data_IF_808320826277
#
_entry.id   IF_808320826277
#
_cell.length_a   1.000
_cell.length_b   1.000
_cell.length_c   1.000
_cell.angle_alpha   90.00
_cell.angle_beta   90.00
_cell.angle_gamma   90.00
#
_symmetry.space_group_name_H-M   'P 1'
#
loop_
_entity.id
_entity.type
_entity.pdbx_description
1 polymer ?
#
# COMPACT_ATOMS: atom_id res chain seq x y z
N UNK A 1 15.23 -5.64 -11.16
CA UNK A 1 15.00 -4.56 -10.15
C UNK A 1 13.56 -3.86 -10.54
N UNK A 2 12.62 -3.73 -9.47
CA UNK A 2 11.18 -3.38 -9.51
C UNK A 2 11.42 -2.22 -10.21
N UNK A 3 10.66 -2.14 -10.99
CA UNK A 3 10.26 -0.33 -10.98
C UNK A 3 9.16 0.41 -10.29
N UNK A 4 9.72 1.17 -9.08
CA UNK A 4 9.02 1.82 -8.50
C UNK A 4 8.19 2.78 -9.76
N UNK A 5 6.76 2.98 -9.91
CA UNK A 5 5.94 3.57 -10.62
C UNK A 5 5.91 5.10 -9.31
N UNK A 6 6.96 6.00 -9.63
CA UNK A 6 7.25 7.52 -9.14
C UNK A 6 5.85 7.93 -10.33
N UNK A 7 5.44 8.87 -9.47
CA UNK A 7 4.27 9.88 -9.89
C UNK A 7 5.42 11.53 -9.44
N UNK A 8 5.34 12.01 -10.41
CA UNK A 8 6.40 13.22 -10.24
C UNK A 8 5.12 14.18 -10.34
N UNK A 9 4.83 15.47 -9.35
CA UNK A 9 4.57 16.77 -9.86
C UNK A 9 5.51 17.87 -9.42
N UNK A 10 5.24 18.88 -10.62
CA UNK A 10 6.23 19.82 -10.84
C UNK A 10 5.17 21.10 -10.94
N UNK A 11 3.88 20.78 -11.41
CA UNK A 11 3.03 21.81 -11.73
C UNK A 11 2.78 23.04 -10.45
N UNK A 12 3.46 24.24 -9.82
CA UNK A 12 3.29 24.80 -8.70
C UNK A 12 1.88 24.56 -7.71
N UNK A 13 0.45 24.95 -8.90
CA UNK A 13 -0.87 24.75 -8.41
C UNK A 13 -0.72 23.52 -7.78
N UNK A 14 -0.56 21.98 -8.46
CA UNK A 14 -0.74 20.98 -8.01
C UNK A 14 0.15 20.47 -6.90
N UNK A 15 0.82 21.47 -6.77
CA UNK A 15 2.48 21.05 -5.57
C UNK A 15 1.62 21.65 -4.46
N UNK A 16 0.67 23.23 -4.65
CA UNK A 16 -0.06 23.51 -3.53
C UNK A 16 -1.09 22.56 -2.98
N UNK A 17 -1.86 22.25 -4.14
CA UNK A 17 -3.26 21.74 -3.81
C UNK A 17 -2.32 20.13 -2.93
N UNK A 18 -1.87 19.74 -3.77
CA UNK A 18 -1.37 18.68 -2.56
C UNK A 18 -0.76 19.07 -0.73
N UNK A 19 0.15 20.16 -0.83
CA UNK A 19 0.30 20.35 0.12
C UNK A 19 -1.35 20.84 1.77
N UNK A 20 -2.35 21.72 0.39
CA UNK A 20 -3.57 21.54 1.35
C UNK A 20 -4.09 20.84 1.71
N UNK A 21 -3.93 19.16 0.74
CA UNK A 21 -4.62 18.06 1.41
C UNK A 21 -4.34 17.85 2.69
N UNK A 22 -2.79 18.15 2.74
CA UNK A 22 -2.33 17.85 4.27
C UNK A 22 -2.60 18.59 5.32
N UNK A 23 -2.82 19.65 5.02
CA UNK A 23 -3.66 20.43 6.17
C UNK A 23 -4.78 19.81 6.53
N UNK A 24 -5.17 19.37 5.67
CA UNK A 24 -6.97 18.51 5.99
C UNK A 24 -6.92 17.20 6.67
N UNK A 25 -6.15 16.36 6.36
CA UNK A 25 -5.95 15.02 6.79
C UNK A 25 -5.04 14.84 8.23
N UNK A 26 -4.98 13.64 9.00
CA UNK A 26 -4.98 12.80 10.01
C UNK A 26 -3.22 12.07 8.79
N UNK A 27 -1.97 12.81 8.14
CA UNK A 27 -0.99 12.21 7.56
C UNK A 27 0.03 12.46 8.88
N UNK A 28 0.43 11.44 8.70
CA UNK A 28 2.01 10.69 9.48
C UNK A 28 2.71 11.97 8.66
N UNK A 29 3.15 13.09 8.92
CA UNK A 29 3.87 13.76 7.98
C UNK A 29 5.51 14.08 9.00
N UNK A 30 6.84 14.01 8.26
CA UNK A 30 7.60 14.35 8.83
C UNK A 30 8.70 14.84 8.28
N UNK A 31 9.69 15.39 8.94
CA UNK A 31 10.75 16.59 8.22
C UNK A 31 12.30 16.40 8.44
N UNK A 32 13.02 15.73 7.49
CA UNK A 32 14.44 15.05 7.79
C UNK A 32 15.61 16.25 7.06
N UNK A 33 16.22 16.80 7.88
CA UNK A 33 17.19 17.59 7.62
C UNK A 33 18.42 16.85 6.20
N UNK A 34 19.08 17.43 5.42
CA UNK A 34 20.03 16.55 4.62
C UNK A 34 21.26 16.55 5.66
N UNK A 35 21.97 15.08 5.18
CA UNK A 35 23.14 14.59 6.56
C UNK A 35 22.56 14.32 7.33
N UNK A 36 21.41 13.83 7.64
CA UNK A 36 20.66 13.26 9.03
C UNK A 36 19.76 11.98 8.09
N UNK A 37 19.89 11.30 9.64
CA UNK A 37 18.65 10.21 9.14
C UNK A 37 17.76 10.42 10.50
N UNK A 38 17.91 11.27 11.07
CA UNK A 38 16.13 11.52 12.08
C UNK A 38 15.10 12.21 11.63
N UNK A 39 14.02 11.57 11.67
CA UNK A 39 13.21 12.15 11.34
C UNK A 39 12.09 13.20 12.11
N UNK A 40 11.66 13.89 12.28
CA UNK A 40 10.61 14.94 12.86
C UNK A 40 9.82 15.04 12.76
N UNK A 41 8.45 14.71 13.41
CA UNK A 41 7.09 14.90 13.29
C UNK A 41 6.76 16.33 12.94
N UNK A 42 5.81 16.57 11.96
CA UNK A 42 5.91 18.14 11.59
C UNK A 42 4.17 18.06 11.33
N UNK A 43 3.84 19.03 11.45
CA UNK A 43 2.31 19.01 10.62
C UNK A 43 1.91 20.83 9.96
N UNK A 44 1.25 20.34 8.83
CA UNK A 44 1.30 21.58 8.06
C UNK A 44 0.00 22.30 8.49
N UNK A 45 0.25 23.23 8.73
CA UNK A 45 -0.69 24.22 9.09
C UNK A 45 -1.46 25.08 8.13
N UNK A 46 -1.02 26.17 7.36
CA UNK A 46 -1.39 26.62 6.36
C UNK A 46 -0.07 26.81 5.34
N UNK A 47 -1.28 27.16 3.57
CA UNK A 47 -0.75 26.78 2.56
C UNK A 47 -0.78 28.38 2.17
N UNK A 48 -0.18 29.53 1.70
CA UNK A 48 -0.24 30.52 0.64
C UNK A 48 -0.04 30.13 -0.38
N UNK A 49 -0.85 29.83 -1.68
CA UNK A 49 -0.83 29.53 -3.05
C UNK A 49 -0.05 30.35 -4.03
N UNK A 50 -0.92 31.83 -3.41
CA UNK A 50 -0.05 32.95 -4.75
C UNK A 50 1.59 33.21 -4.12
N UNK A 51 1.97 33.33 -2.79
CA UNK A 51 3.16 33.19 -2.35
C UNK A 51 4.14 31.83 -2.58
N UNK A 52 3.35 30.58 -3.06
CA UNK A 52 4.14 29.73 -2.87
C UNK A 52 5.03 29.45 -1.52
N UNK A 53 3.66 29.51 -0.42
CA UNK A 53 4.25 29.44 1.09
C UNK A 53 3.94 27.93 1.61
N UNK A 54 4.25 27.63 2.82
CA UNK A 54 3.66 27.20 3.56
C UNK A 54 3.90 27.23 5.05
N UNK A 55 3.35 26.74 6.11
CA UNK A 55 3.80 26.96 7.41
C UNK A 55 3.43 25.67 8.31
N UNK A 56 4.74 25.21 8.83
CA UNK A 56 5.12 23.99 9.18
C UNK A 56 4.57 24.44 10.87
N UNK A 57 4.27 23.31 11.50
CA UNK A 57 4.63 23.42 12.99
C UNK A 57 4.94 22.17 13.72
N UNK A 58 5.56 22.43 14.67
CA UNK A 58 7.10 21.19 14.91
C UNK A 58 6.90 21.26 16.44
N UNK A 59 6.88 20.03 17.04
CA UNK A 59 6.75 19.86 18.55
C UNK A 59 8.57 20.26 19.14
N UNK A 60 8.49 21.22 19.17
CA UNK A 60 10.74 21.60 19.82
C UNK A 60 11.03 20.61 20.78
N UNK A 61 12.29 20.22 20.31
CA UNK A 61 12.93 19.23 20.81
C UNK A 61 14.24 20.42 20.26
N UNK A 62 15.38 20.10 21.58
CA UNK A 62 16.55 20.70 21.78
C UNK A 62 17.31 20.88 20.92
N UNK A 63 17.24 19.99 19.77
CA UNK A 63 18.21 19.87 18.60
C UNK A 63 18.07 20.30 17.39
N UNK A 64 16.64 20.76 17.63
CA UNK A 64 15.74 21.16 16.31
C UNK A 64 16.62 22.59 16.57
N UNK A 65 16.02 23.67 17.19
CA UNK A 65 17.07 24.59 17.36
C UNK A 65 18.33 25.06 16.40
N UNK A 66 19.61 24.08 16.63
CA UNK A 66 20.64 24.04 15.87
C UNK A 66 20.29 23.76 14.96
N UNK A 67 19.60 22.75 14.44
CA UNK A 67 19.33 22.27 12.97
C UNK A 67 18.74 23.43 11.77
N UNK A 68 18.08 23.94 12.47
CA UNK A 68 17.57 25.43 12.08
C UNK A 68 18.24 26.61 11.67
N UNK A 69 19.56 26.23 12.44
CA UNK A 69 20.44 27.56 11.78
C UNK A 69 21.25 27.00 10.64
N UNK A 70 21.41 28.54 10.18
CA UNK A 70 21.77 28.73 8.27
C UNK A 70 21.62 27.93 7.24
N UNK A 71 20.73 27.90 6.39
CA UNK A 71 20.70 28.18 4.85
C UNK A 71 20.49 26.20 5.10
N UNK A 72 20.21 25.81 5.94
CA UNK A 72 19.63 23.71 6.06
C UNK A 72 18.60 23.63 4.65
N UNK A 73 18.41 23.09 4.04
CA UNK A 73 17.83 22.42 2.99
C UNK A 73 17.13 21.18 4.25
N UNK A 74 15.89 21.12 3.97
CA UNK A 74 15.23 19.42 4.54
C UNK A 74 14.76 19.21 3.94
N UNK A 75 13.30 18.05 3.62
CA UNK A 75 12.69 17.24 2.60
C UNK A 75 11.57 16.87 3.56
N UNK A 76 10.44 17.31 3.26
CA UNK A 76 9.22 16.33 3.77
C UNK A 76 8.73 15.03 3.39
N UNK A 77 8.64 13.86 4.37
CA UNK A 77 7.73 12.66 4.10
C UNK A 77 6.63 12.96 4.37
N UNK A 78 5.42 12.40 3.71
CA UNK A 78 4.19 12.22 4.11
C UNK A 78 3.59 10.98 3.84
N UNK A 79 3.72 10.45 4.82
CA UNK A 79 2.78 8.49 4.86
C UNK A 79 1.39 9.16 4.57
N UNK A 80 0.80 8.41 3.02
CA UNK A 80 -0.81 8.37 3.02
C UNK A 80 -0.94 6.81 3.14
N UNK A 81 -2.31 6.37 3.23
CA UNK A 81 -2.96 4.95 3.18
C UNK A 81 -1.82 4.21 2.11
N UNK A 82 -1.70 4.76 0.25
CA UNK A 82 -1.73 4.13 -0.42
C UNK A 82 -0.42 4.62 -1.16
N UNK A 83 0.02 5.87 -0.63
CA UNK A 83 1.70 6.23 -1.03
C UNK A 83 2.22 6.82 -0.15
N UNK A 84 3.58 6.96 -0.36
CA UNK A 84 4.53 7.83 0.64
C UNK A 84 4.83 8.93 -0.67
N UNK A 85 4.61 10.47 0.10
CA UNK A 85 5.12 11.51 -0.43
C UNK A 85 6.25 11.80 0.03
N UNK A 86 6.84 12.39 -0.91
CA UNK A 86 8.57 13.19 -0.44
C UNK A 86 8.28 14.36 -1.67
N UNK A 87 9.16 15.79 -0.67
CA UNK A 87 9.26 16.86 -1.42
C UNK A 87 10.43 16.50 -2.22
N UNK A 88 10.88 17.54 -3.14
CA UNK A 88 12.19 18.06 -3.51
C UNK A 88 13.10 19.08 -1.97
N UNK A 89 14.13 19.39 -1.78
CA UNK A 89 14.47 20.07 -0.92
C UNK A 89 13.63 21.17 -0.48
N UNK A 90 13.65 21.64 0.68
CA UNK A 90 12.44 22.84 0.91
C UNK A 90 13.59 23.71 1.64
N UNK A 91 13.37 25.01 1.70
CA UNK A 91 14.01 26.41 2.30
C UNK A 91 13.06 27.04 3.77
N UNK A 92 13.97 26.88 4.73
CA UNK A 92 13.33 27.40 5.44
C UNK A 92 13.13 29.34 5.11
N UNK A 93 12.18 30.16 5.27
CA UNK A 93 11.97 31.77 5.13
C UNK A 93 12.17 32.39 6.41
N UNK A 94 11.45 31.30 7.41
CA UNK A 94 11.70 32.29 8.64
C UNK A 94 10.82 30.95 9.84
N UNK A 95 12.00 31.74 11.06
CA UNK A 95 11.38 30.52 12.29
C UNK A 95 10.62 31.31 12.95
N UNK A 96 9.29 30.85 13.18
CA UNK A 96 8.80 31.50 14.02
C UNK A 96 8.62 30.63 15.83
N UNK A 97 9.20 31.01 16.98
CA UNK A 97 9.07 30.34 18.26
C UNK A 97 7.98 30.58 19.07
N UNK A 98 7.42 29.92 19.56
CA UNK A 98 6.38 29.88 20.16
C UNK A 98 5.96 29.01 21.59
N UNK A 99 6.96 29.16 22.77
CA UNK A 99 7.18 28.69 23.90
C UNK A 99 7.92 27.20 23.50
N UNK A 100 6.95 25.89 23.97
CA UNK A 100 7.70 24.94 23.59
C UNK A 100 7.36 24.20 22.03
N UNK A 101 6.67 24.68 20.66
CA UNK A 101 6.49 24.92 19.71
C UNK A 101 7.37 25.42 18.67
N UNK A 102 8.02 25.11 17.46
CA UNK A 102 8.29 25.62 16.16
C UNK A 102 7.64 25.69 15.40
N UNK A 103 7.04 27.17 14.82
CA UNK A 103 6.61 27.42 13.70
C UNK A 103 7.93 27.67 13.12
N UNK A 104 7.43 26.61 11.05
CA UNK A 104 8.90 26.83 10.14
C UNK A 104 8.02 27.12 9.04
N UNK A 105 8.17 28.80 8.30
CA UNK A 105 7.52 29.78 7.24
C UNK A 105 8.63 29.15 6.33
N UNK A 106 8.15 28.64 5.01
CA UNK A 106 8.99 27.62 4.50
C UNK A 106 8.57 27.86 2.64
N UNK A 107 9.10 27.97 1.94
CA UNK A 107 9.26 28.11 0.69
C UNK A 107 8.32 26.62 -0.04
N UNK A 108 7.32 26.75 -0.96
CA UNK A 108 7.18 25.16 -1.19
C UNK A 108 8.42 24.46 -2.55
N UNK A 109 8.20 23.11 -2.65
CA UNK A 109 8.76 22.56 -3.26
C UNK A 109 8.76 22.79 -4.09
N UNK A 110 9.73 22.30 -5.34
CA UNK A 110 10.18 22.55 -6.88
C UNK A 110 9.35 21.02 -7.38
N UNK A 111 9.24 20.00 -6.70
CA UNK A 111 8.83 19.04 -7.04
C UNK A 111 8.19 18.13 -6.00
N UNK A 112 7.43 17.51 -6.42
CA UNK A 112 6.87 16.23 -5.51
C UNK A 112 6.91 15.02 -5.93
N UNK A 113 7.03 13.96 -5.45
CA UNK A 113 7.69 12.38 -5.80
C UNK A 113 6.67 11.56 -5.18
N UNK A 114 5.93 10.99 -5.57
CA UNK A 114 4.73 10.34 -5.14
C UNK A 114 5.24 8.75 -4.99
N UNK A 115 6.32 8.29 -4.05
CA UNK A 115 6.00 6.54 -3.73
C UNK A 115 5.21 5.68 -3.88
N UNK A 116 4.63 5.16 -4.99
CA UNK A 116 3.11 4.29 -4.32
C UNK A 116 3.95 3.19 -3.95
N UNK A 117 3.59 3.28 -2.38
CA UNK A 117 4.07 2.10 -2.15
C UNK A 117 3.50 0.74 -2.26
N UNK A 118 2.10 0.64 -2.93
CA UNK A 118 1.09 -0.27 -3.75
C UNK A 118 0.46 0.22 -4.09
N UNK A 119 -0.13 -0.16 -5.58
CA UNK A 119 -1.14 1.04 -6.55
C UNK A 119 -2.46 0.20 -6.03
N UNK A 120 -2.85 -1.01 -5.31
CA UNK A 120 -4.25 -1.17 -4.59
C UNK A 120 -4.14 -1.61 -3.57
N UNK A 121 -5.18 -1.41 -2.62
CA UNK A 121 -5.86 -2.01 -1.38
C UNK A 121 -5.66 -3.21 -1.26
N UNK A 122 -5.17 -4.06 -0.44
CA UNK A 122 -5.17 -5.13 -0.71
C UNK A 122 -6.19 -6.00 0.77
N UNK A 123 -7.49 -6.93 0.66
CA UNK A 123 -7.71 -7.43 1.31
C UNK A 123 -7.31 -8.27 1.81
N UNK A 124 -6.37 -8.80 3.17
CA UNK A 124 -6.33 -9.88 3.45
C UNK A 124 -7.32 -11.28 3.73
N UNK A 125 -7.20 -12.12 3.66
CA UNK A 125 -8.16 -13.24 3.76
C UNK A 125 -7.86 -14.16 5.38
N UNK A 126 -9.24 -13.64 6.07
CA UNK A 126 -9.66 -14.02 7.44
C UNK A 126 -9.70 -15.35 7.94
N UNK A 127 -10.20 -15.61 8.91
CA UNK A 127 -10.51 -17.08 9.70
C UNK A 127 -11.76 -17.58 9.43
N UNK A 128 -11.91 -18.74 8.58
CA UNK A 128 -12.58 -19.52 7.76
C UNK A 128 -12.52 -18.97 6.36
N UNK A 129 -11.96 -18.15 5.58
CA UNK A 129 -12.12 -17.77 4.51
C UNK A 129 -10.96 -18.25 3.68
N UNK A 130 -11.10 -19.44 3.31
CA UNK A 130 -10.01 -20.52 2.93
C UNK A 130 -10.66 -20.55 1.32
N UNK A 131 -9.18 -19.98 0.47
CA UNK A 131 -9.62 -19.78 -1.12
C UNK A 131 -8.36 -20.34 -2.10
N UNK A 132 -8.60 -21.99 -2.72
CA UNK A 132 -7.12 -22.30 -3.14
C UNK A 132 -7.18 -21.77 -4.66
N UNK A 133 -6.09 -21.52 -4.62
CA UNK A 133 -5.46 -20.92 -6.16
C UNK A 133 -4.75 -22.39 -6.67
N UNK A 134 -4.77 -22.19 -7.94
CA UNK A 134 -4.28 -23.48 -9.36
C UNK A 134 -3.32 -22.35 -9.80
N UNK A 135 -2.28 -22.12 -9.80
CA UNK A 135 -1.26 -21.53 -11.19
C UNK A 135 -0.77 -22.67 -12.23
N UNK A 136 -0.77 -22.41 -13.29
CA UNK A 136 -0.54 -23.13 -14.56
C UNK A 136 0.66 -22.28 -15.31
N UNK A 137 1.31 -23.22 -15.65
CA UNK A 137 2.48 -22.34 -16.68
C UNK A 137 2.29 -23.09 -18.19
N UNK A 138 2.89 -22.55 -18.86
CA UNK A 138 2.68 -22.47 -20.61
C UNK A 138 2.70 -23.94 -21.02
N UNK A 139 3.52 -24.88 -19.72
CA UNK A 139 3.95 -26.20 -20.55
C UNK A 139 3.13 -26.89 -19.94
N UNK A 140 1.79 -26.68 -19.19
CA UNK A 140 0.60 -27.58 -18.22
C UNK A 140 1.38 -28.06 -16.86
N UNK A 141 2.12 -27.39 -16.29
CA UNK A 141 2.57 -27.66 -14.78
C UNK A 141 1.67 -27.14 -13.91
N UNK A 142 1.58 -27.68 -13.13
CA UNK A 142 0.32 -27.08 -12.03
C UNK A 142 1.06 -27.02 -10.34
N UNK A 143 0.76 -26.27 -9.92
CA UNK A 143 0.83 -25.73 -8.39
C UNK A 143 -0.64 -25.14 -7.46
N UNK A 144 -0.51 -25.72 -6.44
CA UNK A 144 -1.62 -25.95 -5.88
C UNK A 144 -1.19 -24.54 -4.43
N UNK A 145 -1.72 -23.79 -4.26
CA UNK A 145 -1.85 -22.68 -3.27
C UNK A 145 -3.10 -21.97 -2.69
N UNK A 146 -2.47 -21.46 -1.53
CA UNK A 146 -3.88 -20.85 -0.80
C UNK A 146 -3.75 -19.27 -1.03
N UNK A 147 -4.75 -18.55 -0.76
CA UNK A 147 -4.53 -17.43 -0.90
C UNK A 147 -5.18 -16.27 0.67
N UNK A 148 -4.35 -15.70 0.04
CA UNK A 148 -3.48 -14.66 1.98
C UNK A 148 -4.19 -13.46 1.83
N UNK A 149 -3.68 -12.65 0.82
CA UNK A 149 -4.46 -11.63 0.30
C UNK A 149 -5.08 -11.63 -1.22
N UNK A 150 -5.53 -10.45 -1.47
CA UNK A 150 -6.28 -10.01 -2.69
C UNK A 150 -5.95 -8.42 -3.10
N UNK A 151 -5.91 -7.88 -4.29
CA UNK A 151 -5.96 -7.02 -4.53
C UNK A 151 -6.48 -7.00 -6.25
N UNK A 152 -6.84 -5.42 -6.70
CA UNK A 152 -6.99 -5.52 -8.08
C UNK A 152 -5.50 -5.80 -8.81
N UNK A 153 -4.09 -5.68 -8.36
CA UNK A 153 -3.46 -5.92 -9.15
C UNK A 153 -2.66 -7.53 -8.95
N UNK A 154 -3.31 -7.92 -8.37
CA UNK A 154 -2.09 -9.35 -7.27
C UNK A 154 -2.57 -9.80 -6.14
N UNK A 155 -2.24 -10.90 -5.69
CA UNK A 155 -2.38 -11.37 -4.87
C UNK A 155 -0.83 -11.52 -4.18
N UNK A 156 -0.97 -12.69 -2.39
CA UNK A 156 -0.30 -13.31 -1.99
C UNK A 156 -0.66 -14.25 -1.62
N UNK A 157 0.21 -15.37 -2.33
CA UNK A 157 -0.49 -16.89 -1.97
C UNK A 157 0.80 -17.76 -0.95
N UNK A 158 0.40 -18.83 -0.43
CA UNK A 158 1.34 -19.57 0.19
C UNK A 158 0.85 -21.25 -0.27
N UNK A 159 2.09 -21.92 0.33
CA UNK A 159 2.10 -22.89 -0.59
C UNK A 159 3.23 -24.06 -0.05
N UNK A 160 3.18 -25.31 0.39
CA UNK A 160 4.35 -26.26 0.90
C UNK A 160 5.62 -26.00 0.79
N UNK A 161 6.61 -25.46 1.58
CA UNK A 161 8.12 -24.92 1.04
C UNK A 161 7.92 -25.99 0.10
N UNK A 162 8.42 -27.46 0.01
CA UNK A 162 8.88 -28.17 -0.95
C UNK A 162 8.12 -28.41 -2.54
N UNK A 163 7.28 -27.87 -2.54
CA UNK A 163 5.94 -27.42 -3.53
C UNK A 163 6.19 -26.00 -4.71
N UNK A 164 7.27 -25.78 -4.12
CA UNK A 164 8.56 -24.61 -4.67
C UNK A 164 9.06 -24.69 -5.71
N UNK A 165 9.68 -26.09 -6.09
CA UNK A 165 9.92 -26.42 -7.05
C UNK A 165 9.81 -26.35 -8.44
N UNK A 166 10.41 -25.59 -9.45
CA UNK A 166 9.95 -25.70 -10.62
C UNK A 166 8.98 -24.15 -10.99
N UNK A 167 9.08 -23.75 -9.57
CA UNK A 167 8.35 -22.41 -9.86
C UNK A 167 9.66 -21.17 -10.35
N UNK A 168 9.19 -20.35 -11.70
CA UNK A 168 10.20 -19.53 -12.23
C UNK A 168 9.42 -17.89 -11.74
N UNK A 169 10.33 -16.98 -11.15
CA UNK A 169 9.87 -15.61 -10.97
C UNK A 169 10.62 -14.75 -12.06
N UNK A 170 9.81 -14.07 -12.36
CA UNK A 170 9.65 -12.62 -13.54
C UNK A 170 9.40 -12.77 -14.67
N UNK A 171 10.12 -13.19 -15.58
CA UNK A 171 9.23 -12.63 -16.99
C UNK A 171 7.98 -14.30 -17.46
N UNK A 172 7.98 -15.40 -16.82
CA UNK A 172 7.47 -16.41 -16.90
C UNK A 172 5.78 -15.87 -16.41
N UNK A 173 5.44 -16.68 -17.60
CA UNK A 173 3.72 -16.18 -17.54
C UNK A 173 2.75 -17.20 -17.08
N UNK A 174 1.95 -17.30 -15.70
CA UNK A 174 0.95 -18.00 -15.30
C UNK A 174 -0.13 -17.62 -15.30
N UNK A 175 -1.01 -18.64 -15.71
CA UNK A 175 -2.66 -18.53 -15.03
C UNK A 175 -2.81 -18.84 -13.75
N UNK A 176 -3.31 -17.72 -13.06
CA UNK A 176 -3.92 -18.26 -11.71
C UNK A 176 -5.39 -18.52 -11.10
N UNK A 177 -5.85 -19.55 -11.42
CA UNK A 177 -7.06 -19.75 -10.96
C UNK A 177 -7.74 -19.84 -9.46
N UNK A 178 -8.49 -18.57 -8.96
CA UNK A 178 -8.65 -18.43 -7.65
C UNK A 178 -10.18 -19.39 -7.16
N UNK A 179 -10.19 -20.62 -6.66
CA UNK A 179 -11.77 -21.00 -6.55
C UNK A 179 -11.82 -20.76 -5.29
N UNK A 180 -13.48 -19.93 -5.26
CA UNK A 180 -14.12 -19.92 -3.74
C UNK A 180 -14.65 -21.16 -3.63
N UNK A 181 -15.19 -20.82 -1.97
CA UNK A 181 -15.81 -21.83 -1.51
C UNK A 181 -17.74 -22.38 -2.16
N UNK A 182 -18.15 -21.21 -2.35
CA UNK A 182 -19.36 -21.34 -3.59
C UNK A 182 -19.26 -21.81 -5.06
N UNK A 183 -18.13 -22.33 -5.45
CA UNK A 183 -18.24 -22.73 -6.70
C UNK A 183 -18.01 -21.58 -7.52
N UNK A 184 -17.47 -20.22 -7.42
CA UNK A 184 -17.21 -19.13 -8.03
C UNK A 184 -15.83 -19.41 -8.44
N UNK A 185 -15.13 -18.52 -9.54
CA UNK A 185 -13.98 -18.80 -9.77
C UNK A 185 -13.61 -17.01 -10.42
N UNK A 186 -12.29 -17.03 -10.61
CA UNK A 186 -11.47 -15.85 -10.72
C UNK A 186 -10.20 -16.20 -11.25
N UNK A 187 -10.55 -15.94 -12.98
CA UNK A 187 -8.78 -16.24 -13.98
C UNK A 187 -7.88 -14.97 -13.83
N UNK A 188 -6.98 -15.03 -13.68
CA UNK A 188 -5.88 -13.94 -14.50
C UNK A 188 -4.54 -14.35 -15.24
N UNK A 189 -4.44 -13.87 -16.21
CA UNK A 189 -2.53 -14.01 -16.39
C UNK A 189 -2.33 -13.26 -15.89
N UNK A 190 -0.87 -13.79 -15.19
CA UNK A 190 -0.17 -13.42 -14.10
C UNK A 190 1.47 -13.72 -14.28
N UNK A 191 2.17 -12.86 -13.05
CA UNK A 191 3.93 -13.05 -13.12
C UNK A 191 3.97 -13.51 -11.24
N UNK A 192 4.65 -14.08 -11.50
CA UNK A 192 5.52 -14.38 -10.30
C UNK A 192 6.87 -13.16 -9.72
N UNK A 193 6.43 -12.57 -8.66
CA UNK A 193 7.07 -11.27 -8.56
C UNK A 193 8.29 -11.51 -7.49
N UNK A 194 8.28 -12.46 -5.81
CA UNK A 194 9.08 -12.93 -5.37
C UNK A 194 8.74 -13.65 -4.14
N UNK A 195 9.54 -14.46 -3.80
CA UNK A 195 9.37 -15.45 -2.50
C UNK A 195 9.93 -15.26 -1.78
N UNK A 196 9.41 -15.80 -0.45
CA UNK A 196 9.79 -15.95 0.83
C UNK A 196 9.35 -17.23 1.87
N UNK A 197 10.07 -17.61 2.11
CA UNK A 197 10.07 -19.39 2.67
C UNK A 197 10.58 -19.32 4.25
N UNK A 198 9.13 -19.38 5.02
CA UNK A 198 9.38 -19.45 6.67
C UNK A 198 9.48 -20.79 6.55
N UNK A 199 10.73 -21.29 7.19
CA UNK A 199 10.99 -22.32 7.84
C UNK A 199 10.48 -22.86 8.84
N UNK A 200 9.96 -22.26 9.88
CA UNK A 200 9.32 -22.58 11.24
C UNK A 200 8.14 -22.77 10.77
N UNK A 201 7.36 -22.93 9.85
CA UNK A 201 5.71 -22.88 9.43
C UNK A 201 6.01 -23.80 8.30
N UNK A 202 6.82 -24.48 7.73
CA UNK A 202 7.60 -25.26 6.34
C UNK A 202 6.60 -24.28 5.31
N UNK A 203 6.28 -23.14 5.36
CA UNK A 203 5.87 -22.80 3.94
C UNK A 203 6.66 -21.72 2.93
N UNK A 204 6.36 -21.66 1.92
CA UNK A 204 6.56 -20.45 0.99
C UNK A 204 5.26 -19.16 0.75
N UNK A 205 5.47 -18.02 0.45
CA UNK A 205 4.89 -16.89 0.15
C UNK A 205 5.71 -16.79 -0.65
N UNK A 206 4.57 -16.50 -2.16
CA UNK A 206 4.93 -16.10 -3.78
C UNK A 206 3.58 -14.99 -3.53
N UNK A 207 4.37 -13.66 -3.89
CA UNK A 207 3.57 -12.47 -4.57
C UNK A 207 3.61 -12.61 -5.93
N UNK A 208 2.15 -12.91 -6.31
CA UNK A 208 1.92 -12.99 -8.20
C UNK A 208 1.01 -11.38 -8.33
N UNK A 209 1.58 -11.35 -9.44
CA UNK A 209 1.01 -9.76 -10.47
C UNK A 209 0.37 -10.44 -11.47
N UNK A 210 -1.17 -9.88 -11.44
CA UNK A 210 -1.83 -9.78 -12.61
C UNK A 210 -1.79 -9.05 -13.66
N UNK A 211 -1.83 -9.56 -14.89
CA UNK A 211 -1.64 -9.10 -16.37
C UNK A 211 -3.13 -8.05 -16.65
N UNK A 212 -3.53 -7.59 -15.99
CA UNK A 212 -5.24 -6.91 -16.24
C UNK A 212 -5.34 -5.98 -17.13
N UNK A 213 -5.28 -6.16 -18.45
CA UNK A 213 -4.82 -5.47 -19.83
C UNK A 213 -6.67 -4.95 -19.82
N UNK A 214 -7.55 -5.24 -19.48
CA UNK A 214 -9.19 -5.16 -19.78
C UNK A 214 -10.14 -4.63 -18.56
N UNK A 215 -10.62 -3.52 -18.90
CA UNK A 215 -11.98 -2.90 -18.27
C UNK A 215 -12.94 -4.19 -17.49
N UNK A 216 -12.82 -5.48 -17.93
CA UNK A 216 -13.75 -6.56 -17.75
C UNK A 216 -13.51 -7.04 -16.76
N UNK A 217 -12.33 -7.76 -16.47
CA UNK A 217 -11.11 -8.10 -15.85
C UNK A 217 -10.97 -7.94 -14.48
N UNK A 218 -11.14 -6.17 -15.21
CA UNK A 218 -10.66 -5.38 -13.48
C UNK A 218 -11.91 -5.16 -13.04
N UNK A 219 -13.15 -5.24 -13.11
CA UNK A 219 -14.53 -5.06 -12.75
C UNK A 219 -14.64 -6.68 -11.74
N UNK A 220 -13.98 -7.74 -12.28
CA UNK A 220 -14.66 -8.91 -11.73
C UNK A 220 -13.36 -9.49 -10.67
N UNK A 221 -12.00 -8.65 -10.37
CA UNK A 221 -11.46 -8.40 -9.20
C UNK A 221 -11.31 -7.80 -8.25
N UNK A 222 -12.13 -6.86 -8.70
CA UNK A 222 -12.84 -5.91 -8.13
C UNK A 222 -14.04 -6.03 -7.04
N UNK A 223 -14.91 -6.99 -7.31
CA UNK A 223 -16.17 -7.68 -6.72
C UNK A 223 -15.50 -8.34 -5.74
N UNK A 224 -14.76 -9.29 -5.98
CA UNK A 224 -13.76 -10.38 -5.40
C UNK A 224 -13.26 -9.86 -3.94
N UNK A 225 -12.31 -8.68 -4.65
CA UNK A 225 -11.62 -7.86 -3.81
C UNK A 225 -12.83 -7.14 -2.72
N UNK A 226 -13.91 -6.50 -3.15
CA UNK A 226 -14.59 -6.05 -2.02
C UNK A 226 -15.66 -7.10 -1.38
N UNK A 227 -15.54 -7.92 -1.63
CA UNK A 227 -16.75 -8.93 -0.60
C UNK A 227 -15.45 -9.37 0.23
N UNK A 228 -14.12 -10.11 -0.02
CA UNK A 228 -13.45 -10.29 1.03
C UNK A 228 -13.42 -8.88 1.85
N UNK A 229 -12.98 -7.77 1.68
CA UNK A 229 -13.00 -6.11 2.20
C UNK A 229 -14.22 -6.74 3.50
N UNK A 230 -15.60 -6.96 2.79
CA UNK A 230 -17.20 -6.59 3.48
C UNK A 230 -16.81 -7.74 4.60
N UNK A 231 -16.43 -9.31 4.15
CA UNK A 231 -16.18 -10.46 4.87
C UNK A 231 -15.57 -10.17 6.31
N UNK A 232 -14.36 -9.32 6.42
CA UNK A 232 -13.28 -9.02 7.18
C UNK A 232 -13.90 -7.86 8.07
N UNK A 233 -14.60 -6.90 7.46
CA UNK A 233 -15.12 -6.22 8.12
C UNK A 233 -15.96 -6.81 8.95
N UNK A 234 -17.03 -7.79 8.25
CA UNK A 234 -18.06 -8.32 9.33
C UNK A 234 -17.44 -9.02 10.47
N UNK A 235 -16.30 -10.04 10.05
CA UNK A 235 -15.63 -11.10 11.31
C UNK A 235 -14.67 -9.55 12.28
N UNK A 236 -14.52 -8.48 12.02
CA UNK A 236 -13.71 -7.90 13.53
C UNK A 236 -14.72 -7.73 14.11
N UNK A 237 -15.99 -7.89 14.31
CA UNK A 237 -16.97 -8.04 15.52
C UNK A 237 -16.62 -9.30 16.24
N UNK A 238 -15.95 -9.73 17.38
CA UNK A 238 -16.38 -11.11 18.19
C UNK A 238 -17.48 -11.28 18.45
N UNK A 239 -18.62 -10.78 17.93
CA UNK A 239 -19.79 -11.08 18.83
C UNK A 239 -20.43 -11.32 17.44
N UNK A 240 -20.63 -12.75 16.80
CA UNK A 240 -22.18 -12.81 15.83
C UNK A 240 -22.71 -11.87 15.41
N UNK A 241 -23.58 -11.91 16.61
CA UNK A 241 -25.01 -10.83 16.79
C UNK A 241 -24.45 -9.03 16.88
N UNK A 242 -23.45 -8.31 16.69
CA UNK A 242 -22.81 -7.59 16.57
C UNK A 242 -22.27 -7.28 15.01
N UNK A 243 -22.30 -8.60 14.04
CA UNK A 243 -21.74 -7.57 12.83
C UNK A 243 -22.78 -6.77 12.11
N UNK A 244 -22.35 -5.98 11.39
CA UNK A 244 -23.20 -4.81 10.74
C UNK A 244 -23.92 -5.58 9.20
N UNK A 245 -23.27 -6.68 8.83
CA UNK A 245 -23.15 -7.12 7.76
C UNK A 245 -23.35 -8.63 7.45
N UNK A 246 -24.60 -9.16 6.12
CA UNK A 246 -24.97 -10.72 6.38
C UNK A 246 -23.13 -11.00 5.75
N UNK A 247 -23.14 -12.43 6.13
CA UNK A 247 -21.89 -13.08 5.17
C UNK A 247 -22.03 -13.03 4.14
N UNK A 248 -20.91 -13.03 3.59
CA UNK A 248 -20.26 -13.58 1.90
C UNK A 248 -20.36 -14.67 1.70
N UNK A 249 -21.62 -15.15 0.20
CA UNK A 249 -21.83 -16.13 -0.12
C UNK A 249 -20.43 -17.14 -0.77
N UNK A 250 -19.22 -15.72 -1.36
CA UNK A 250 -18.26 -16.31 -1.91
C UNK A 250 -17.96 -17.86 -0.57
N UNK A 251 -17.95 -17.12 0.36
CA UNK A 251 -17.11 -18.04 1.79
C UNK A 251 -18.30 -19.20 1.95
N UNK A 252 -19.62 -19.18 1.78
CA UNK A 252 -20.28 -20.37 1.98
C UNK A 252 -19.71 -21.64 1.20
N UNK A 253 -19.78 -22.88 1.58
CA UNK A 253 -19.10 -24.41 0.96
C UNK A 253 -20.25 -24.40 0.13
N UNK A 254 -20.17 -24.59 -1.01
CA UNK A 254 -21.21 -24.99 -2.18
C UNK A 254 -20.98 -27.09 -1.19
N UNK A 255 -22.31 -27.15 -1.22
CA UNK A 255 -22.77 -28.26 0.28
C UNK A 255 -21.96 -29.49 -0.49
N UNK A 256 -21.41 -29.46 -1.74
CA UNK A 256 -20.46 -30.81 -2.77
C UNK A 256 -19.57 -30.48 -3.18
N UNK A 257 -18.69 -30.18 -2.52
CA UNK A 257 -17.20 -29.70 -3.31
C UNK A 257 -15.84 -30.94 -1.99
N UNK A 258 -15.47 -32.00 -2.83
CA UNK A 258 -15.08 -32.83 -1.59
C UNK A 258 -13.85 -32.19 -0.69
N UNK A 259 -13.32 -32.33 0.27
CA UNK A 259 -12.22 -32.11 0.61
C UNK A 259 -10.97 -32.75 0.37
N UNK A 260 -9.91 -32.07 -0.30
CA UNK A 260 -8.44 -32.13 -0.81
C UNK A 260 -7.31 -32.24 0.85
#
# INVERSE_FOLDING_TARGET
MSNARYAEIEAPQAIADAFVDLTRNAHEVTLRFDGTLIHYPVSVMTVDRVLGRCLLDITGIGDLNRMLGADRWFVLHARQASAVMQTSAMRTVEVLQRSTRLGLRCELPGEITFLKRRSYFRAALGQGMRVAVVLRDSRGNEWRATLHDLSIGGCLLSLPADDVHGLEFGDVRYRARACFPNGETFEAASQLSHSHIDTDAQRAYIGVSFDIGLEKESRDVWFYVREVEREQARQASARPEMRPLAASRLFEADGDTPAV
#
